data_IF_061222375849
#
_entry.id   IF_061222375849
#
_cell.length_a   1.000
_cell.length_b   1.000
_cell.length_c   1.000
_cell.angle_alpha   90.00
_cell.angle_beta   90.00
_cell.angle_gamma   90.00
#
_symmetry.space_group_name_H-M   'P 1'
#
loop_
_entity.id
_entity.type
_entity.pdbx_description
1 polymer ?
#
# COMPACT_ATOMS: atom_id res chain seq x y z
N UNK A 1 7.01 9.58 2.90
CA UNK A 1 8.16 9.06 3.64
C UNK A 1 8.70 9.90 4.86
N UNK A 2 9.11 10.85 4.71
CA UNK A 2 9.49 11.71 5.72
C UNK A 2 8.03 12.21 6.76
N UNK A 3 6.74 12.36 6.35
CA UNK A 3 5.91 12.47 7.68
C UNK A 3 5.72 11.30 7.96
N UNK A 4 5.83 10.03 7.80
CA UNK A 4 5.62 8.66 8.40
C UNK A 4 6.95 8.80 9.17
N UNK A 5 8.11 8.96 8.66
CA UNK A 5 9.51 9.01 9.90
C UNK A 5 9.22 9.98 10.86
N UNK A 6 8.72 11.08 10.66
CA UNK A 6 8.71 11.66 11.85
C UNK A 6 7.56 11.64 12.53
N UNK A 7 6.35 11.16 12.19
CA UNK A 7 5.70 10.77 13.42
C UNK A 7 5.96 9.36 14.60
N UNK A 8 6.60 8.69 13.33
CA UNK A 8 7.60 7.62 14.04
C UNK A 8 8.13 7.94 15.44
N UNK A 9 9.15 8.79 15.02
CA UNK A 9 10.20 9.61 16.11
C UNK A 9 9.54 10.14 17.09
N UNK A 10 8.72 10.73 16.77
CA UNK A 10 7.38 11.99 17.57
C UNK A 10 6.93 10.67 18.67
N UNK A 11 6.67 9.72 18.00
CA UNK A 11 5.96 8.37 19.35
C UNK A 11 7.28 7.84 19.83
N UNK A 12 8.62 7.73 19.35
CA UNK A 12 9.35 7.18 20.32
C UNK A 12 9.44 5.91 19.53
N UNK A 13 8.38 5.48 19.09
CA UNK A 13 8.44 3.59 18.67
C UNK A 13 7.95 3.33 17.28
N UNK A 14 8.57 2.67 16.68
CA UNK A 14 7.76 2.32 15.29
C UNK A 14 8.30 1.72 14.31
N UNK A 15 8.27 1.19 13.23
CA UNK A 15 8.81 0.73 12.16
C UNK A 15 8.52 1.08 11.00
N UNK A 16 9.46 1.13 9.40
CA UNK A 16 9.68 1.62 8.36
C UNK A 16 9.94 0.40 8.06
N UNK A 17 8.68 -0.80 7.02
CA UNK A 17 8.87 -1.51 5.49
C UNK A 17 9.06 -0.56 4.75
N UNK A 18 10.24 -1.16 4.47
CA UNK A 18 10.69 -0.79 2.71
C UNK A 18 10.89 -2.10 2.06
N UNK A 19 10.04 -2.43 1.29
CA UNK A 19 9.74 -3.26 0.33
C UNK A 19 10.28 -2.96 -1.09
N UNK A 20 11.16 -2.95 -1.36
CA UNK A 20 11.92 -2.94 -2.68
C UNK A 20 10.66 -3.71 -3.58
N UNK A 21 9.96 -3.04 -4.00
CA UNK A 21 9.21 -3.77 -5.39
C UNK A 21 10.12 -3.91 -6.71
N UNK A 22 10.35 -4.96 -6.53
CA UNK A 22 11.15 -5.18 -7.94
C UNK A 22 9.91 -5.90 -8.62
N UNK A 23 9.04 -4.77 -10.10
CA UNK A 23 9.05 -4.82 -11.10
C UNK A 23 7.73 -6.13 -10.60
N UNK A 24 6.82 -5.52 -10.46
CA UNK A 24 5.42 -5.79 -10.84
C UNK A 24 5.50 -5.58 -12.84
N UNK A 25 6.05 -6.27 -13.56
CA UNK A 25 5.65 -6.28 -14.76
C UNK A 25 4.37 -5.90 -15.04
N UNK A 26 3.30 -6.06 -14.59
CA UNK A 26 2.22 -5.49 -14.83
C UNK A 26 1.90 -3.98 -14.46
N UNK A 27 2.55 -3.95 -13.22
CA UNK A 27 2.32 -1.97 -13.10
C UNK A 27 2.66 -0.69 -14.30
N UNK A 28 4.15 -1.11 -14.88
CA UNK A 28 4.18 -0.36 -15.53
C UNK A 28 3.62 -0.39 -16.94
N UNK A 29 3.14 -1.50 -17.26
CA UNK A 29 1.99 -1.82 -18.58
C UNK A 29 1.03 -1.59 -18.51
N UNK A 30 -0.20 -1.48 -17.14
CA UNK A 30 -1.33 -1.02 -17.25
C UNK A 30 -1.34 0.46 -16.76
N UNK A 31 -0.06 0.73 -16.29
CA UNK A 31 -0.29 2.26 -16.62
C UNK A 31 0.37 3.57 -17.72
N UNK A 32 0.89 2.05 -18.48
CA UNK A 32 1.00 2.79 -19.89
C UNK A 32 -0.19 2.79 -20.69
N UNK A 33 -1.31 1.56 -20.76
CA UNK A 33 -2.60 1.39 -21.10
C UNK A 33 -3.21 2.84 -20.40
N UNK A 34 -2.78 2.75 -19.68
CA UNK A 34 -4.23 3.87 -18.45
C UNK A 34 -3.88 5.18 -19.02
N UNK A 35 -2.40 5.74 -19.17
CA UNK A 35 -2.25 7.06 -20.03
C UNK A 35 -2.58 7.07 -21.32
N UNK A 36 -3.05 6.14 -21.85
CA UNK A 36 -3.37 5.85 -23.50
C UNK A 36 -4.75 6.03 -23.22
N UNK A 37 -5.73 4.93 -22.67
CA UNK A 37 -6.86 4.93 -22.08
C UNK A 37 -7.23 6.59 -21.99
N UNK A 38 -6.66 7.82 -21.17
CA UNK A 38 -6.86 8.81 -21.04
C UNK A 38 -7.16 9.98 -22.31
N UNK A 39 -5.47 9.87 -23.30
CA UNK A 39 -5.68 10.53 -24.11
C UNK A 39 -6.59 9.87 -25.13
N UNK A 40 -6.87 8.54 -25.34
CA UNK A 40 -8.08 8.21 -26.52
C UNK A 40 -9.23 8.82 -26.06
N UNK A 41 -10.01 8.34 -24.77
CA UNK A 41 -11.23 8.74 -24.79
C UNK A 41 -11.56 10.11 -23.97
N UNK A 42 -10.47 10.88 -23.82
CA UNK A 42 -10.57 12.27 -23.02
C UNK A 42 -11.20 12.18 -21.76
N UNK A 43 -10.53 10.81 -20.74
CA UNK A 43 -11.55 10.66 -19.61
C UNK A 43 -10.42 11.08 -18.55
N UNK A 44 -10.45 11.63 -17.45
CA UNK A 44 -10.23 11.35 -16.10
C UNK A 44 -8.86 9.86 -15.86
N UNK A 45 -8.13 10.47 -15.00
CA UNK A 45 -7.39 9.38 -14.54
C UNK A 45 -7.40 8.36 -13.92
N UNK A 46 -8.64 8.61 -13.00
CA UNK A 46 -9.22 7.60 -11.98
C UNK A 46 -10.93 6.87 -12.71
N UNK A 47 -11.01 7.29 -13.95
CA UNK A 47 -12.04 6.72 -15.14
C UNK A 47 -10.88 5.71 -15.69
N UNK A 48 -10.20 6.09 -16.24
CA UNK A 48 -9.06 5.13 -17.01
C UNK A 48 -8.18 4.17 -15.95
N UNK A 49 -8.15 4.34 -14.88
CA UNK A 49 -7.87 3.23 -13.87
C UNK A 49 -8.77 1.85 -13.42
N UNK A 50 -10.12 2.50 -13.61
CA UNK A 50 -11.00 2.03 -13.75
C UNK A 50 -11.14 0.95 -15.00
N UNK A 51 -10.91 1.33 -15.79
CA UNK A 51 -10.69 0.55 -17.22
C UNK A 51 -9.83 -0.41 -17.02
N UNK A 52 -8.71 0.06 -16.92
CA UNK A 52 -7.29 -0.95 -17.43
C UNK A 52 -7.09 -1.71 -16.21
N UNK A 53 -7.85 -1.39 -14.80
CA UNK A 53 -7.39 -2.50 -13.71
C UNK A 53 -5.91 -1.79 -12.66
N UNK A 54 -5.52 -0.60 -13.42
CA UNK A 54 -4.08 -0.22 -12.97
C UNK A 54 -4.11 0.18 -11.76
N UNK A 55 -3.45 -0.45 -10.50
CA UNK A 55 -3.02 -0.30 -9.18
C UNK A 55 -4.58 -1.05 -8.11
N UNK A 56 -5.16 -2.43 -8.67
CA UNK A 56 -5.91 -2.54 -8.58
C UNK A 56 -5.48 -3.79 -7.23
N UNK A 57 -4.75 -4.01 -7.65
CA UNK A 57 -3.96 -5.32 -7.35
C UNK A 57 -2.95 -4.95 -5.85
N UNK A 58 -2.99 -4.87 -4.59
CA UNK A 58 -2.05 -4.45 -3.61
C UNK A 58 -1.32 -6.11 -3.10
N UNK A 59 -0.11 -6.22 -3.08
CA UNK A 59 0.35 -7.45 -2.57
C UNK A 59 1.08 -6.80 -0.88
N UNK A 60 0.34 -7.28 0.05
CA UNK A 60 0.80 -6.92 1.39
C UNK A 60 1.78 -8.08 2.03
N UNK A 61 1.49 -9.26 1.48
CA UNK A 61 1.89 -10.89 2.04
C UNK A 61 3.32 -10.46 2.59
N UNK A 62 4.42 -9.90 1.54
CA UNK A 62 5.57 -9.71 2.24
C UNK A 62 6.03 -8.97 3.20
N UNK A 63 5.34 -8.16 3.42
CA UNK A 63 5.33 -6.68 5.07
C UNK A 63 4.79 -7.97 5.88
N UNK A 64 3.82 -8.59 5.45
CA UNK A 64 2.94 -9.16 6.68
C UNK A 64 4.11 -10.41 7.61
N UNK A 65 5.03 -10.95 6.48
CA UNK A 65 5.39 -12.14 6.66
C UNK A 65 6.30 -11.26 7.53
N UNK A 66 7.14 -10.22 6.89
CA UNK A 66 7.90 -9.68 7.84
C UNK A 66 7.97 -9.41 9.08
N UNK A 67 6.59 -8.85 9.42
CA UNK A 67 5.88 -8.13 10.86
C UNK A 67 5.73 -9.33 11.37
N UNK A 68 5.18 -10.40 11.54
CA UNK A 68 5.16 -11.75 11.85
C UNK A 68 6.41 -12.51 12.42
N UNK A 69 7.33 -12.28 11.01
CA UNK A 69 8.83 -12.97 11.91
C UNK A 69 9.70 -12.06 12.84
N UNK A 70 8.86 -10.66 13.02
CA UNK A 70 9.59 -9.73 14.34
C UNK A 70 8.84 -10.11 15.19
N UNK A 71 7.98 -11.30 15.55
CA UNK A 71 6.77 -11.05 16.40
C UNK A 71 5.83 -10.30 16.74
N UNK A 72 5.70 -9.20 15.66
CA UNK A 72 4.88 -8.03 15.82
C UNK A 72 3.12 -8.53 15.79
N UNK A 73 2.39 -8.49 16.56
CA UNK A 73 1.00 -8.98 16.37
C UNK A 73 0.08 -8.08 16.52
N UNK A 74 0.53 -6.55 16.96
CA UNK A 74 -0.97 -4.96 17.24
C UNK A 74 -0.19 -4.40 16.46
N UNK A 75 -0.59 -3.30 15.55
CA UNK A 75 0.06 -2.05 14.77
C UNK A 75 -1.08 -1.03 15.01
N UNK A 76 -0.89 0.09 14.73
CA UNK A 76 -0.99 0.94 14.33
C UNK A 76 -0.64 1.46 13.19
N UNK A 77 -1.49 1.05 11.99
CA UNK A 77 -1.02 1.43 10.81
C UNK A 77 -0.91 3.28 9.90
N UNK A 78 0.05 3.20 9.68
CA UNK A 78 0.25 4.15 8.76
C UNK A 78 0.02 4.69 7.13
N UNK A 79 -1.58 4.99 6.87
CA UNK A 79 -1.74 4.85 5.52
C UNK A 79 -2.48 5.49 5.09
N UNK A 80 -3.23 6.12 4.03
CA UNK A 80 -4.26 6.85 3.38
C UNK A 80 -4.98 5.78 2.30
N UNK A 81 -4.21 4.81 2.02
CA UNK A 81 -5.23 3.89 1.63
C UNK A 81 -5.37 2.42 2.50
N UNK A 82 -5.73 2.29 3.16
CA UNK A 82 -5.51 0.74 4.59
C UNK A 82 -6.09 -0.40 3.26
N UNK A 83 -5.14 -1.13 3.65
CA UNK A 83 -5.87 -2.95 3.37
C UNK A 83 -6.74 -2.88 3.91
N UNK A 84 -7.63 -4.09 3.42
CA UNK A 84 -8.88 -5.05 3.44
C UNK A 84 -8.30 -5.74 5.00
N UNK A 85 -9.11 -5.59 5.97
CA UNK A 85 -8.71 -6.39 7.17
C UNK A 85 -8.19 -7.57 7.27
N UNK A 86 -9.04 -8.17 6.43
CA UNK A 86 -9.01 -9.62 6.16
C UNK A 86 -7.73 -10.30 6.09
N UNK A 87 -6.89 -9.37 5.26
CA UNK A 87 -5.61 -9.60 4.60
C UNK A 87 -4.87 -10.18 5.52
N UNK A 88 -4.67 -9.07 6.70
CA UNK A 88 -3.43 -9.03 7.37
C UNK A 88 -4.07 -10.32 8.88
N UNK A 89 -5.03 -10.24 8.82
CA UNK A 89 -5.53 -11.18 10.51
C UNK A 89 -4.90 -12.49 10.28
N UNK A 90 -5.10 -13.37 8.38
CA UNK A 90 -4.35 -14.51 7.96
C UNK A 90 -2.87 -14.75 8.50
N UNK A 91 -2.24 -14.10 8.92
CA UNK A 91 -0.88 -13.48 9.11
C UNK A 91 -0.38 -13.29 10.66
N UNK A 92 -1.82 -13.52 11.71
CA UNK A 92 -1.37 -13.02 12.86
C UNK A 92 -1.25 -11.77 13.13
N UNK A 93 -1.32 -10.76 12.10
CA UNK A 93 -1.53 -9.16 12.38
C UNK A 93 -2.80 -8.30 12.54
N UNK A 94 -2.84 -7.69 13.80
CA UNK A 94 -4.43 -7.12 14.24
C UNK A 94 -3.69 -5.97 13.84
N UNK A 95 -4.53 -4.98 12.65
CA UNK A 95 -4.54 -3.40 13.03
C UNK A 95 -5.34 -2.56 14.19
N UNK A 96 -4.67 -2.46 15.38
CA UNK A 96 -5.60 -1.73 16.07
C UNK A 96 -5.84 -0.66 15.98
N UNK A 97 -5.75 0.66 14.64
CA UNK A 97 -5.73 1.96 14.30
C UNK A 97 -5.35 1.56 13.20
N UNK A 98 -5.61 2.54 12.39
CA UNK A 98 -5.14 3.13 11.28
C UNK A 98 -5.63 4.46 11.47
N UNK A 99 -3.93 5.28 10.97
CA UNK A 99 -3.73 6.70 11.40
C UNK A 99 -3.44 7.53 10.12
N UNK A 100 -4.13 8.97 9.47
CA UNK A 100 -3.44 8.94 8.22
C UNK A 100 -2.16 10.20 8.14
N UNK A 101 -1.96 9.72 7.00
CA UNK A 101 -0.52 10.70 6.79
C UNK A 101 -0.97 11.95 6.12
N UNK A 102 -2.22 12.65 6.32
CA UNK A 102 -2.13 13.63 6.04
C UNK A 102 -0.69 14.94 6.37
#
# INVERSE_FOLDING_TARGET
MNTSLKKIADEGRGAIIYLRQRDNHLDLVDQLRTYAVMQEKGVDFQNAKRETGYGKIHDYGIGAQILKDLGIKKIRLLSNHPPKINALEAFGLEIVETVSLK
#
